data_IF_775872108587
#
_entry.id   IF_775872108587
#
_cell.length_a   1.000
_cell.length_b   1.000
_cell.length_c   1.000
_cell.angle_alpha   90.00
_cell.angle_beta   90.00
_cell.angle_gamma   90.00
#
_symmetry.space_group_name_H-M   'P 1'
#
loop_
_entity.id
_entity.type
_entity.pdbx_description
1 polymer ?
#
# COMPACT_ATOMS: atom_id res chain seq x y z
N UNK A 1 12.25 -4.81 -12.84
CA UNK A 1 13.13 -3.61 -12.40
C UNK A 1 13.88 -3.76 -11.45
N UNK A 2 14.41 -2.29 -11.18
CA UNK A 2 15.95 -3.43 -10.40
C UNK A 2 15.90 -2.02 -9.56
N UNK A 3 16.59 -1.80 -8.22
CA UNK A 3 17.12 -0.92 -7.38
C UNK A 3 18.43 -0.14 -8.29
N UNK A 4 18.52 0.83 -8.52
CA UNK A 4 20.19 1.08 -9.08
C UNK A 4 20.62 2.15 -7.55
N UNK A 5 20.15 2.55 -7.30
CA UNK A 5 20.44 3.79 -6.12
C UNK A 5 19.67 3.36 -4.44
N UNK A 6 20.32 3.75 -3.51
CA UNK A 6 19.76 3.35 -2.14
C UNK A 6 20.01 4.20 -1.30
N UNK A 7 19.21 5.36 -0.53
CA UNK A 7 19.89 5.89 1.00
C UNK A 7 18.85 5.12 1.57
N UNK A 8 19.48 4.48 2.56
CA UNK A 8 19.03 3.72 3.61
C UNK A 8 18.62 4.44 4.81
N UNK A 9 19.30 5.42 4.79
CA UNK A 9 19.17 6.70 5.89
C UNK A 9 18.50 7.60 6.19
N UNK A 10 18.27 7.87 4.53
CA UNK A 10 17.06 8.76 4.03
C UNK A 10 15.54 8.31 3.86
N UNK A 11 15.87 6.63 3.37
CA UNK A 11 14.85 5.75 2.77
C UNK A 11 14.23 6.56 1.64
N UNK A 12 15.36 6.58 0.54
CA UNK A 12 15.05 7.11 -0.66
C UNK A 12 16.18 6.35 -1.24
N UNK A 13 15.51 5.57 -2.88
CA UNK A 13 15.49 4.73 -3.47
C UNK A 13 15.17 4.72 -5.20
N UNK A 14 16.07 4.77 -5.81
CA UNK A 14 15.64 4.71 -7.44
C UNK A 14 15.26 3.48 -7.62
N UNK A 15 14.18 3.10 -8.36
CA UNK A 15 14.04 1.95 -9.08
C UNK A 15 13.86 2.21 -10.54
N UNK A 16 14.57 1.49 -10.98
CA UNK A 16 14.68 1.25 -12.63
C UNK A 16 14.00 0.16 -13.60
N UNK A 17 12.89 0.72 -14.24
CA UNK A 17 11.90 -0.22 -15.03
C UNK A 17 12.25 -0.06 -16.40
N UNK A 18 12.90 -1.51 -16.91
CA UNK A 18 13.28 -1.66 -17.99
C UNK A 18 11.71 -1.80 -19.10
N UNK A 19 11.16 -2.14 -18.96
CA UNK A 19 9.95 -2.04 -19.74
C UNK A 19 8.28 -1.74 -19.88
N UNK A 20 7.63 -1.06 -20.76
CA UNK A 20 7.93 -0.86 -22.00
C UNK A 20 8.97 0.09 -22.51
N UNK A 21 9.03 1.00 -20.90
CA UNK A 21 9.74 2.39 -21.60
C UNK A 21 11.07 2.39 -20.36
N UNK A 22 12.13 2.62 -20.75
CA UNK A 22 13.41 2.69 -19.39
C UNK A 22 12.88 4.14 -18.85
N UNK A 23 12.82 4.01 -17.65
CA UNK A 23 12.10 4.59 -16.67
C UNK A 23 12.79 5.02 -15.47
N UNK A 24 13.14 6.02 -14.75
CA UNK A 24 13.37 6.15 -13.61
C UNK A 24 12.34 6.43 -12.39
N UNK A 25 12.09 5.86 -11.36
CA UNK A 25 11.21 5.89 -10.06
C UNK A 25 11.96 6.01 -9.03
N UNK A 26 11.81 7.57 -8.53
CA UNK A 26 11.94 7.82 -6.97
C UNK A 26 10.73 7.54 -6.04
N UNK A 27 11.35 6.67 -4.75
CA UNK A 27 10.48 6.43 -4.04
C UNK A 27 11.01 6.92 -2.52
N UNK A 28 10.03 7.46 -2.19
CA UNK A 28 10.40 8.00 -0.45
C UNK A 28 9.78 7.14 0.57
N UNK A 29 10.65 5.94 0.94
CA UNK A 29 9.49 4.93 1.46
C UNK A 29 8.74 5.43 2.64
N UNK A 30 10.04 6.20 3.35
CA UNK A 30 8.93 6.56 4.87
C UNK A 30 7.73 7.64 4.86
N UNK A 31 8.03 8.16 3.81
CA UNK A 31 6.91 9.59 3.13
C UNK A 31 5.95 8.79 2.55
N UNK A 32 5.79 7.40 2.19
CA UNK A 32 4.61 6.65 1.71
C UNK A 32 4.44 7.34 0.09
N UNK A 33 5.41 7.75 -0.43
CA UNK A 33 5.59 8.84 -1.97
C UNK A 33 6.31 7.97 -3.27
N UNK A 34 6.13 7.59 -4.22
CA UNK A 34 6.62 7.79 -5.56
C UNK A 34 6.02 8.26 -6.74
N UNK A 35 7.10 8.52 -7.72
CA UNK A 35 6.62 9.28 -8.89
C UNK A 35 6.31 8.85 -9.36
N UNK A 36 5.44 7.71 -9.51
CA UNK A 36 4.68 7.13 -10.46
C UNK A 36 3.39 7.28 -9.88
N UNK A 37 2.69 8.07 -8.64
CA UNK A 37 1.32 8.53 -8.44
C UNK A 37 0.94 7.42 -7.68
N UNK A 38 0.99 5.87 -7.45
CA UNK A 38 -0.06 5.09 -7.09
C UNK A 38 0.60 5.34 -5.50
N UNK A 39 1.38 4.95 -5.08
CA UNK A 39 1.56 5.17 -3.38
C UNK A 39 1.28 5.84 -2.65
N UNK A 40 0.72 7.25 -2.58
CA UNK A 40 0.21 8.10 -2.05
C UNK A 40 -1.46 7.89 -2.70
N UNK A 41 -1.90 7.77 -3.66
CA UNK A 41 -2.99 7.85 -4.34
C UNK A 41 -3.95 6.95 -3.80
N UNK A 42 -3.35 5.36 -3.26
CA UNK A 42 -3.73 4.21 -2.89
C UNK A 42 -3.26 4.46 -1.60
N UNK A 43 -2.63 5.14 -0.93
CA UNK A 43 -2.40 4.63 0.56
C UNK A 43 -1.72 3.19 0.72
N UNK A 44 -1.16 2.71 -0.52
CA UNK A 44 -0.87 1.11 -0.60
C UNK A 44 0.59 1.18 -1.38
N UNK A 45 1.48 0.19 -0.92
CA UNK A 45 2.61 0.32 -1.55
C UNK A 45 2.94 -0.26 -3.28
N UNK A 46 3.73 0.98 -3.93
CA UNK A 46 3.28 0.53 -5.38
C UNK A 46 4.23 -0.30 -5.67
N UNK A 47 3.85 -0.93 -6.82
CA UNK A 47 5.06 -2.23 -7.24
C UNK A 47 6.69 -1.94 -7.19
N UNK A 48 7.24 -0.06 -7.45
CA UNK A 48 8.51 0.35 -6.87
C UNK A 48 8.45 0.34 -5.98
N UNK A 49 8.06 0.66 -4.58
CA UNK A 49 7.99 0.91 -3.26
C UNK A 49 8.22 -0.95 -2.77
N UNK A 50 7.11 -2.04 -3.31
CA UNK A 50 7.30 -3.33 -2.85
C UNK A 50 8.71 -4.04 -3.24
N UNK A 51 9.11 -3.50 -4.73
CA UNK A 51 10.73 -3.88 -5.51
C UNK A 51 11.41 -3.55 -4.31
N UNK A 52 11.33 -2.30 -3.72
CA UNK A 52 12.41 -1.24 -2.70
C UNK A 52 12.53 -2.19 -1.20
N UNK A 53 11.21 -2.57 -1.30
CA UNK A 53 11.65 -2.95 0.54
C UNK A 53 11.84 -4.41 0.54
N UNK A 54 11.91 -5.26 -0.90
CA UNK A 54 12.07 -6.80 -0.99
C UNK A 54 13.75 -6.75 -1.28
N UNK A 55 14.27 -5.56 -2.06
CA UNK A 55 15.66 -5.45 -2.47
C UNK A 55 16.59 -5.19 -1.17
N UNK A 56 15.66 -4.31 -0.17
CA UNK A 56 16.41 -3.48 1.12
C UNK A 56 16.13 -4.48 2.14
N UNK A 57 15.50 -5.91 2.12
CA UNK A 57 14.69 -6.55 2.96
C UNK A 57 14.01 -6.05 4.39
N UNK A 58 13.27 -5.10 4.25
CA UNK A 58 12.16 -4.23 4.80
C UNK A 58 11.36 -4.80 4.63
N UNK A 59 10.44 -4.92 5.89
CA UNK A 59 9.15 -5.52 5.46
C UNK A 59 8.22 -4.46 4.71
N UNK A 60 7.62 -4.63 4.06
CA UNK A 60 6.32 -3.77 3.62
C UNK A 60 4.99 -3.15 4.37
N UNK A 61 4.78 -3.98 5.29
CA UNK A 61 3.12 -3.63 5.89
C UNK A 61 3.46 -2.71 6.64
N UNK A 62 4.32 -2.17 7.27
CA UNK A 62 4.29 -0.94 8.09
C UNK A 62 3.81 0.38 7.35
N UNK A 63 4.08 0.54 5.79
CA UNK A 63 3.46 1.06 4.82
C UNK A 63 2.10 1.00 3.90
N UNK A 64 1.47 0.15 4.31
CA UNK A 64 0.20 -0.21 3.84
C UNK A 64 -0.74 0.41 5.11
N UNK A 65 -1.87 0.96 4.33
CA UNK A 65 -2.79 1.99 5.12
C UNK A 65 -3.49 1.03 6.11
N UNK A 66 -4.08 0.80 7.30
CA UNK A 66 -5.25 0.37 7.62
C UNK A 66 -6.27 -0.18 7.17
N UNK A 67 -6.70 0.17 5.77
CA UNK A 67 -7.60 -0.35 5.37
C UNK A 67 -7.49 -1.41 5.37
N UNK A 68 -6.19 -2.08 4.79
CA UNK A 68 -5.93 -2.77 4.00
C UNK A 68 -5.45 -4.24 5.05
N UNK A 69 -5.07 -3.79 6.29
CA UNK A 69 -4.64 -4.66 7.13
C UNK A 69 -6.48 -5.49 7.60
N UNK A 70 -5.59 -6.92 7.54
CA UNK A 70 -7.16 -8.41 8.21
C UNK A 70 -7.31 -7.81 9.32
N UNK A 71 -6.64 -7.29 10.44
CA UNK A 71 -7.19 -7.05 11.69
C UNK A 71 -8.05 -5.92 11.94
N UNK A 72 -8.01 -4.76 10.69
CA UNK A 72 -8.84 -3.46 10.90
C UNK A 72 -9.84 -4.41 10.13
N UNK A 73 -9.78 -5.22 9.12
CA UNK A 73 -11.49 -5.13 8.25
C UNK A 73 -11.92 -6.24 9.32
N UNK A 74 -11.47 -7.47 10.41
CA UNK A 74 -12.69 -7.75 10.44
C UNK A 74 -13.09 -7.18 11.85
N UNK A 75 -12.13 -6.26 12.55
CA UNK A 75 -13.12 -5.20 13.45
C UNK A 75 -13.94 -4.70 13.02
N UNK A 76 -14.13 -4.13 11.64
CA UNK A 76 -15.76 -3.18 11.20
C UNK A 76 -16.66 -4.96 10.78
N UNK A 77 -16.27 -6.24 10.97
CA UNK A 77 -17.73 -7.28 10.64
C UNK A 77 -17.50 -8.00 12.12
N UNK A 78 -17.03 -7.43 12.97
CA UNK A 78 -17.27 -8.09 14.24
C UNK A 78 -18.51 -7.34 15.25
N UNK A 79 -19.31 -6.24 14.61
CA UNK A 79 -20.43 -5.74 14.80
C UNK A 79 -21.17 -6.28 14.71
N UNK A 80 -22.08 -7.19 16.00
CA UNK A 80 -23.31 -7.88 15.70
C UNK A 80 -24.17 -6.78 15.12
N UNK A 81 -24.66 -7.20 13.54
CA UNK A 81 -25.82 -6.46 13.21
C UNK A 81 -27.06 -7.86 13.83
N UNK A 82 -28.19 -6.44 14.06
CA UNK A 82 -29.49 -7.29 14.56
C UNK A 82 -29.95 -7.80 13.60
N UNK A 83 -30.44 -9.19 13.81
CA UNK A 83 -31.17 -10.22 12.94
C UNK A 83 -32.60 -8.70 12.30
N UNK A 84 -33.06 -8.40 11.00
CA UNK A 84 -34.15 -7.75 10.84
C UNK A 84 -34.84 -8.36 11.08
N UNK A 85 -35.77 -8.01 12.39
CA UNK A 85 -37.19 -8.80 12.57
C UNK A 85 -38.22 -8.43 11.44
N UNK A 86 -38.64 -9.61 11.00
CA UNK A 86 -39.70 -9.47 10.29
C UNK A 86 -39.53 -8.52 8.96
N UNK A 87 -39.52 -9.13 7.74
CA UNK A 87 -39.30 -8.48 6.05
C UNK A 87 -40.94 -7.26 6.72
N UNK A 88 -41.60 -7.53 6.92
CA UNK A 88 -43.21 -6.93 7.30
C UNK A 88 -42.71 -5.16 7.97
N UNK A 89 -41.66 -5.45 8.69
CA UNK A 89 -40.92 -4.06 9.45
C UNK A 89 -40.09 -2.98 8.01
N UNK A 90 -39.95 -3.77 7.49
CA UNK A 90 -38.94 -2.60 5.97
C UNK A 90 -40.09 -1.31 5.37
N UNK A 91 -39.68 -0.23 6.16
CA UNK A 91 -40.12 0.77 5.17
C UNK A 91 -39.76 1.13 4.12
N UNK A 92 -41.26 0.85 3.01
CA UNK A 92 -40.82 1.54 1.20
C UNK A 92 -40.29 2.42 1.31
#
# INVERSE_FOLDING_TARGET
MCVTHCDRRASIFVVDELEPFESLFWVWLMVGTCVCGLFQSLYFPCRHALATCATASIESEPYMHLVYMQEVVFKVYEAEFSPILNEKLWME
#
